data_IF_522642471108
#
_entry.id   IF_522642471108
#
_cell.length_a   1.000
_cell.length_b   1.000
_cell.length_c   1.000
_cell.angle_alpha   90.00
_cell.angle_beta   90.00
_cell.angle_gamma   90.00
#
_symmetry.space_group_name_H-M   'P 1'
#
loop_
_entity.id
_entity.type
_entity.pdbx_description
1 polymer ?
#
# COMPACT_ATOMS: atom_id res chain seq x y z
N UNK A 1 3.70 30.97 -33.72
CA UNK A 1 4.02 29.49 -33.80
C UNK A 1 5.47 28.65 -33.10
N UNK A 2 5.35 29.30 -31.95
CA UNK A 2 6.72 28.96 -31.01
C UNK A 2 6.53 27.14 -30.77
N UNK A 3 7.38 26.30 -31.14
CA UNK A 3 7.86 24.99 -30.81
C UNK A 3 8.22 24.66 -29.28
N UNK A 4 7.59 24.22 -28.71
CA UNK A 4 7.69 23.80 -27.48
C UNK A 4 8.58 22.66 -27.04
N UNK A 5 9.38 22.94 -26.59
CA UNK A 5 11.23 21.74 -26.50
C UNK A 5 10.31 20.73 -26.40
N UNK A 6 10.59 19.57 -26.70
CA UNK A 6 10.41 18.45 -26.89
C UNK A 6 10.90 17.89 -25.07
N UNK A 7 9.84 17.35 -24.35
CA UNK A 7 10.75 16.87 -22.61
C UNK A 7 11.43 15.65 -23.19
N UNK A 8 12.92 16.04 -22.94
CA UNK A 8 13.87 15.13 -22.55
C UNK A 8 13.14 13.20 -22.09
N UNK A 9 13.44 12.45 -22.85
CA UNK A 9 12.92 10.92 -21.87
C UNK A 9 13.72 11.39 -20.56
N UNK A 10 12.53 10.97 -19.38
CA UNK A 10 13.45 10.69 -18.06
C UNK A 10 13.60 9.18 -18.47
N UNK A 11 15.07 9.31 -17.73
CA UNK A 11 16.25 7.92 -18.50
C UNK A 11 15.68 7.36 -16.74
N UNK A 12 14.57 6.80 -16.63
CA UNK A 12 14.46 5.62 -15.51
C UNK A 12 15.23 4.85 -15.56
N UNK A 13 16.06 4.88 -14.89
CA UNK A 13 17.43 4.12 -14.49
C UNK A 13 16.62 2.50 -14.19
N UNK A 14 15.97 1.54 -14.92
CA UNK A 14 15.42 0.78 -14.71
C UNK A 14 16.39 -0.55 -13.96
N UNK A 15 17.48 -0.24 -14.60
CA UNK A 15 18.55 -1.21 -13.83
C UNK A 15 19.00 -1.11 -12.66
N UNK A 16 18.62 0.14 -11.96
CA UNK A 16 19.10 0.99 -10.48
C UNK A 16 17.69 0.42 -9.67
N UNK A 17 16.60 0.54 -10.83
CA UNK A 17 15.09 0.58 -10.14
C UNK A 17 15.10 -0.96 -9.23
N UNK A 18 14.96 -2.04 -10.36
CA UNK A 18 15.13 -3.42 -9.96
C UNK A 18 15.69 -3.83 -8.67
N UNK A 19 17.25 -3.69 -8.36
CA UNK A 19 18.27 -4.41 -7.31
C UNK A 19 17.49 -3.58 -5.97
N UNK A 20 17.24 -1.68 -6.62
CA UNK A 20 16.19 -1.40 -5.10
C UNK A 20 15.02 -1.97 -4.45
N UNK A 21 14.30 -2.66 -5.79
CA UNK A 21 12.79 -2.96 -5.20
C UNK A 21 12.84 -4.34 -4.63
N UNK A 22 14.07 -5.11 -5.24
CA UNK A 22 14.51 -6.66 -4.42
C UNK A 22 14.89 -6.43 -3.34
N UNK A 23 15.81 -5.47 -2.87
CA UNK A 23 16.57 -5.34 -1.64
C UNK A 23 15.30 -4.54 -0.92
N UNK A 24 14.44 -3.46 -1.51
CA UNK A 24 13.69 -2.88 -0.40
C UNK A 24 12.49 -3.99 -0.08
N UNK A 25 11.87 -5.34 -0.96
CA UNK A 25 11.25 -6.29 -0.30
C UNK A 25 11.69 -7.08 0.63
N UNK A 26 13.12 -7.72 0.21
CA UNK A 26 13.67 -8.32 1.00
C UNK A 26 14.24 -7.95 2.06
N UNK A 27 14.54 -6.61 2.83
CA UNK A 27 14.27 -5.92 3.82
C UNK A 27 13.17 -5.71 5.03
N UNK A 28 12.28 -5.67 4.22
CA UNK A 28 10.79 -5.68 4.92
C UNK A 28 10.12 -6.90 5.16
N UNK A 29 10.33 -8.14 4.63
CA UNK A 29 9.80 -9.50 4.61
C UNK A 29 11.07 -10.31 5.73
N UNK A 30 12.38 -9.95 5.99
CA UNK A 30 13.22 -10.11 6.94
C UNK A 30 12.36 -9.17 8.36
N UNK A 31 12.35 -7.78 8.06
CA UNK A 31 11.91 -7.38 9.55
C UNK A 31 10.47 -7.89 10.06
N UNK A 32 9.82 -8.44 8.82
CA UNK A 32 8.40 -9.00 9.54
C UNK A 32 8.38 -10.13 9.80
N UNK A 33 9.36 -11.06 9.45
CA UNK A 33 10.17 -12.26 10.03
C UNK A 33 10.85 -12.29 11.32
N UNK A 34 11.25 -11.31 11.96
CA UNK A 34 12.03 -10.26 12.84
C UNK A 34 10.51 -10.44 13.93
N UNK A 35 9.80 -9.90 14.05
CA UNK A 35 8.51 -8.92 14.12
C UNK A 35 7.46 -10.16 14.55
N UNK A 36 7.38 -11.24 13.85
CA UNK A 36 6.88 -12.79 14.43
C UNK A 36 7.89 -13.40 14.87
N UNK A 37 9.29 -13.69 15.35
CA UNK A 37 10.15 -14.14 15.84
C UNK A 37 9.74 -13.26 17.05
N UNK A 38 10.44 -12.54 17.33
CA UNK A 38 10.11 -11.42 18.48
C UNK A 38 8.03 -11.73 19.64
N UNK A 39 7.37 -11.66 18.61
CA UNK A 39 6.25 -12.03 18.82
C UNK A 39 5.77 -13.65 19.64
N UNK A 40 6.82 -14.57 19.05
CA UNK A 40 6.35 -16.03 19.44
C UNK A 40 7.76 -16.21 20.44
N UNK A 41 8.35 -15.42 21.03
CA UNK A 41 9.26 -15.20 22.10
C UNK A 41 8.54 -14.47 23.30
N UNK A 42 7.53 -13.98 23.06
CA UNK A 42 6.73 -13.20 24.47
C UNK A 42 6.58 -12.07 24.52
N UNK A 43 7.08 -10.85 23.54
CA UNK A 43 7.49 -9.64 23.63
C UNK A 43 6.24 -8.92 23.19
N UNK A 44 5.79 -8.19 23.95
CA UNK A 44 4.67 -6.97 24.04
C UNK A 44 4.54 -6.43 22.28
N UNK A 45 3.66 -6.34 21.11
CA UNK A 45 3.08 -6.19 20.15
C UNK A 45 3.36 -4.74 20.14
N UNK A 46 3.09 -3.86 21.21
CA UNK A 46 3.84 -2.54 21.48
C UNK A 46 5.12 -1.90 21.05
N UNK A 47 5.76 -3.06 21.76
CA UNK A 47 7.11 -2.95 22.29
C UNK A 47 7.63 -3.37 20.69
N UNK A 48 7.41 -4.02 19.85
CA UNK A 48 7.81 -4.70 18.64
C UNK A 48 7.34 -3.38 17.86
N UNK A 49 6.40 -2.76 17.61
CA UNK A 49 5.91 -1.50 16.82
C UNK A 49 7.03 -0.06 17.11
N UNK A 50 7.03 -0.28 18.56
CA UNK A 50 8.08 0.85 18.71
C UNK A 50 9.52 0.78 18.21
N UNK A 51 10.23 -0.40 18.67
CA UNK A 51 11.58 -1.05 17.89
C UNK A 51 11.33 -0.57 16.42
N UNK A 52 10.54 -0.88 15.79
CA UNK A 52 10.53 -0.94 14.03
C UNK A 52 10.31 0.51 13.89
N UNK A 53 9.19 1.48 14.65
CA UNK A 53 9.53 2.36 13.97
C UNK A 53 10.88 3.56 14.92
N UNK A 54 11.16 3.07 15.59
CA UNK A 54 12.76 3.85 16.62
C UNK A 54 13.88 3.29 15.53
N UNK A 55 14.14 1.98 15.04
CA UNK A 55 15.19 1.72 13.38
C UNK A 55 14.22 2.53 12.26
N UNK A 56 13.37 2.46 11.94
CA UNK A 56 13.07 2.88 10.91
C UNK A 56 13.14 5.24 10.61
N UNK A 57 13.43 5.52 12.39
CA UNK A 57 14.25 6.90 12.27
C UNK A 57 15.67 7.01 11.72
N UNK A 58 16.47 6.18 12.05
CA UNK A 58 17.49 5.95 11.12
C UNK A 58 17.93 5.92 9.46
N UNK A 59 16.89 5.95 8.83
CA UNK A 59 16.98 5.94 7.19
C UNK A 59 16.03 7.33 6.98
N UNK A 60 15.46 7.75 7.68
CA UNK A 60 14.51 9.25 7.78
C UNK A 60 15.30 10.21 8.00
N UNK A 61 16.70 10.06 9.00
CA UNK A 61 17.72 10.85 9.65
C UNK A 61 18.45 10.99 8.27
N UNK A 62 19.03 9.77 7.86
CA UNK A 62 19.82 10.15 6.54
C UNK A 62 19.30 10.58 5.77
N UNK A 63 18.05 10.43 5.26
CA UNK A 63 17.06 11.00 4.26
C UNK A 63 17.16 12.44 4.64
N UNK A 64 17.01 13.12 5.21
CA UNK A 64 16.77 14.43 5.87
C UNK A 64 17.93 15.26 5.58
N UNK A 65 19.57 14.34 6.05
CA UNK A 65 20.57 14.82 6.26
C UNK A 65 20.65 15.01 4.53
N UNK A 66 20.72 14.25 3.52
CA UNK A 66 21.00 14.13 2.34
C UNK A 66 20.41 14.95 1.55
N UNK A 67 18.80 15.19 1.84
CA UNK A 67 17.72 15.72 0.97
C UNK A 67 17.20 17.10 1.40
N UNK A 68 17.72 17.73 3.03
CA UNK A 68 17.63 19.13 2.83
C UNK A 68 16.40 19.51 4.07
N UNK A 69 16.01 20.11 5.03
CA UNK A 69 14.75 20.25 5.64
C UNK A 69 13.94 20.63 4.58
N UNK A 70 13.96 21.32 3.42
CA UNK A 70 13.01 21.24 2.16
C UNK A 70 12.21 20.56 1.47
N UNK A 71 12.86 19.43 2.23
CA UNK A 71 11.83 17.87 1.65
C UNK A 71 10.60 17.79 2.32
N UNK A 72 10.82 18.28 3.17
CA UNK A 72 9.53 17.99 4.05
C UNK A 72 8.32 18.81 4.13
N UNK A 73 8.60 19.90 3.15
CA UNK A 73 7.11 20.84 2.73
C UNK A 73 6.27 19.77 1.77
N UNK A 74 5.33 19.61 2.42
CA UNK A 74 4.00 18.79 2.04
C UNK A 74 3.72 19.93 1.68
N UNK A 75 3.41 20.08 0.13
CA UNK A 75 2.46 21.50 -0.65
C UNK A 75 1.17 20.85 -0.66
N UNK A 76 0.49 19.49 -0.16
CA UNK A 76 -0.87 19.17 0.24
C UNK A 76 -1.20 18.36 0.68
N UNK A 77 -1.84 18.74 2.47
CA UNK A 77 -2.18 18.44 3.06
C UNK A 77 -3.35 17.72 2.74
N UNK A 78 -4.46 18.53 2.20
CA UNK A 78 -5.88 17.83 1.52
C UNK A 78 -5.69 16.21 1.31
N UNK A 79 -4.15 16.50 0.40
CA UNK A 79 -3.93 14.80 -0.27
C UNK A 79 -3.87 14.07 0.84
N UNK A 80 -3.22 13.87 1.86
CA UNK A 80 -3.56 13.12 3.14
C UNK A 80 -4.16 12.89 3.48
N UNK A 81 -5.06 13.84 3.74
CA UNK A 81 -6.67 13.41 4.78
C UNK A 81 -7.64 12.42 3.98
N UNK A 82 -7.89 12.95 2.33
CA UNK A 82 -8.09 12.03 1.26
C UNK A 82 -7.79 10.60 1.67
N UNK A 83 -6.19 10.32 1.64
CA UNK A 83 -5.59 9.27 2.10
C UNK A 83 -6.48 8.79 2.59
N UNK A 84 -6.26 9.14 4.14
CA UNK A 84 -6.75 8.99 4.99
C UNK A 84 -8.16 8.27 5.67
N UNK A 85 -9.03 9.10 4.65
CA UNK A 85 -10.31 9.11 4.57
C UNK A 85 -10.42 7.51 4.17
N UNK A 86 -9.79 7.34 2.80
CA UNK A 86 -9.97 6.42 2.15
C UNK A 86 -9.35 5.52 2.70
N UNK A 87 -8.77 5.35 3.97
CA UNK A 87 -7.75 3.75 4.32
C UNK A 87 -9.10 3.79 5.23
N UNK A 88 -9.38 4.83 6.10
CA UNK A 88 -10.19 4.40 7.28
C UNK A 88 -11.77 3.75 7.08
N UNK A 89 -11.94 4.43 5.73
CA UNK A 89 -13.37 3.69 5.09
C UNK A 89 -13.35 1.92 4.69
N UNK A 90 -11.70 2.13 3.99
CA UNK A 90 -11.59 0.78 3.96
C UNK A 90 -11.84 -0.03 5.44
N UNK A 91 -10.81 0.03 6.00
CA UNK A 91 -10.85 -0.89 7.22
C UNK A 91 -12.16 -0.87 8.06
N UNK A 92 -13.21 -0.09 8.02
CA UNK A 92 -14.44 0.07 8.48
C UNK A 92 -15.07 -0.93 7.57
N UNK A 93 -14.97 -0.52 6.83
CA UNK A 93 -16.31 -1.73 5.58
C UNK A 93 -15.40 -3.09 5.83
N UNK A 94 -14.26 -3.13 5.80
CA UNK A 94 -13.47 -4.67 5.87
C UNK A 94 -13.97 -5.20 7.37
N UNK A 95 -13.96 -4.75 8.25
CA UNK A 95 -14.26 -5.16 9.80
C UNK A 95 -15.96 -4.92 10.32
N UNK A 96 -16.25 -4.43 9.08
CA UNK A 96 -18.04 -4.45 9.19
C UNK A 96 -18.22 -6.07 8.58
N UNK A 97 -17.76 -6.27 7.13
CA UNK A 97 -18.05 -7.26 6.73
C UNK A 97 -17.30 -8.81 8.03
N UNK A 98 -16.05 -8.78 8.48
CA UNK A 98 -15.91 -9.58 9.26
C UNK A 98 -16.66 -10.42 10.38
N UNK A 99 -17.33 -9.14 10.68
CA UNK A 99 -18.48 -9.45 11.80
C UNK A 99 -19.27 -10.44 11.66
N UNK A 100 -20.03 -11.04 10.34
CA UNK A 100 -20.29 -11.85 10.02
C UNK A 100 -19.87 -13.23 8.90
N UNK A 101 -18.73 -12.95 8.17
CA UNK A 101 -18.20 -14.02 7.53
C UNK A 101 -16.60 -14.58 8.30
N UNK A 102 -16.84 -15.49 8.18
CA UNK A 102 -15.45 -15.56 8.62
C UNK A 102 -14.39 -15.15 7.84
N UNK A 103 -13.12 -15.14 8.78
CA UNK A 103 -11.59 -14.47 8.39
C UNK A 103 -11.17 -14.90 7.16
N UNK A 104 -11.46 -16.12 6.89
CA UNK A 104 -11.14 -16.50 5.69
C UNK A 104 -11.80 -16.04 4.19
N UNK A 105 -12.97 -16.27 4.07
CA UNK A 105 -13.78 -15.44 3.06
C UNK A 105 -13.44 -14.23 3.17
N UNK A 106 -13.47 -13.40 4.51
CA UNK A 106 -13.17 -12.47 3.89
C UNK A 106 -11.91 -11.55 3.61
N UNK A 107 -10.88 -12.70 4.08
CA UNK A 107 -9.46 -12.06 3.19
C UNK A 107 -9.51 -12.52 1.57
N UNK A 108 -9.54 -13.78 1.45
CA UNK A 108 -10.40 -14.07 0.05
C UNK A 108 -11.25 -12.66 -0.84
N UNK A 109 -12.24 -12.42 -0.17
CA UNK A 109 -12.55 -11.20 -0.89
C UNK A 109 -11.73 -9.94 -1.03
N UNK A 110 -11.06 -9.80 -0.24
CA UNK A 110 -9.94 -8.65 -0.15
C UNK A 110 -9.14 -9.19 -1.49
N UNK A 111 -8.52 -10.14 -1.87
CA UNK A 111 -8.16 -10.50 -2.67
C UNK A 111 -8.65 -9.74 -4.45
N UNK A 112 -9.92 -9.55 -4.44
CA UNK A 112 -9.87 -8.76 -5.12
C UNK A 112 -9.60 -7.31 -5.62
N UNK A 113 -9.19 -6.74 -4.74
CA UNK A 113 -8.38 -5.12 -4.27
C UNK A 113 -7.19 -5.49 -5.59
N UNK A 114 -6.41 -6.08 -5.57
CA UNK A 114 -5.73 -6.12 -7.27
C UNK A 114 -6.61 -6.13 -8.51
N UNK A 115 -7.71 -6.44 -8.48
CA UNK A 115 -8.70 -6.01 -10.06
C UNK A 115 -9.20 -4.76 -9.53
N UNK A 116 -9.97 -4.01 -8.74
CA UNK A 116 -9.95 -2.70 -8.29
C UNK A 116 -8.67 -1.83 -9.04
N UNK A 117 -7.75 -2.09 -8.56
CA UNK A 117 -6.28 -1.37 -8.51
C UNK A 117 -6.08 -1.62 -9.62
N UNK A 118 -6.08 -2.22 -10.60
CA UNK A 118 -5.81 -2.67 -12.30
C UNK A 118 -7.10 -1.95 -13.12
N UNK A 119 -8.55 -2.17 -12.64
CA UNK A 119 -9.18 -1.29 -13.12
C UNK A 119 -9.29 -0.16 -13.32
N UNK A 120 -9.44 0.76 -11.99
CA UNK A 120 -8.84 2.15 -11.60
C UNK A 120 -8.20 2.62 -11.85
N UNK A 121 -6.90 1.91 -12.21
CA UNK A 121 -5.34 2.71 -12.63
C UNK A 121 -5.35 3.70 -13.87
N UNK A 122 -6.78 2.66 -15.17
CA UNK A 122 -6.71 3.33 -16.52
C UNK A 122 -7.39 4.97 -15.90
N UNK A 123 -8.67 4.65 -15.22
CA UNK A 123 -9.23 6.26 -15.12
C UNK A 123 -8.58 7.32 -13.91
N UNK A 124 -7.66 6.81 -13.07
CA UNK A 124 -6.72 7.61 -12.50
C UNK A 124 -5.13 7.95 -12.29
N UNK A 125 -4.83 7.35 -13.49
CA UNK A 125 -3.27 7.13 -13.28
C UNK A 125 -3.42 7.68 -15.41
N UNK A 126 -4.21 7.08 -15.69
CA UNK A 126 -3.73 7.39 -17.78
C UNK A 126 -3.51 5.78 -17.90
N UNK A 127 -2.97 5.11 -16.93
CA UNK A 127 -1.89 4.16 -17.28
C UNK A 127 -2.72 2.72 -17.75
N UNK A 128 -2.94 2.70 -19.16
CA UNK A 128 -3.17 1.69 -20.13
C UNK A 128 -3.16 0.14 -19.54
N UNK A 129 -3.46 -0.30 -19.06
CA UNK A 129 -3.25 -2.03 -18.60
C UNK A 129 -3.29 -3.07 -19.73
N UNK A 130 -2.32 -3.74 -19.97
CA UNK A 130 -1.73 -4.57 -21.10
C UNK A 130 -2.68 -6.05 -20.68
N UNK A 131 -2.93 -6.81 -21.50
CA UNK A 131 -3.69 -8.20 -21.61
C UNK A 131 -2.88 -8.81 -20.78
N UNK A 132 -1.16 -9.46 -20.66
CA UNK A 132 -0.81 -9.81 -19.42
C UNK A 132 -1.31 -9.54 -17.92
N UNK A 133 -0.89 -8.20 -17.97
CA UNK A 133 -1.24 -7.85 -16.12
C UNK A 133 -2.63 -7.91 -16.19
N UNK A 134 -3.59 -8.29 -17.01
CA UNK A 134 -4.86 -8.54 -16.48
C UNK A 134 -4.65 -9.92 -16.39
N UNK A 135 -4.23 -10.72 -17.04
CA UNK A 135 -3.86 -12.80 -17.19
C UNK A 135 -3.42 -12.97 -15.41
N UNK A 136 -2.46 -12.14 -15.23
CA UNK A 136 -1.89 -12.29 -13.91
C UNK A 136 -2.80 -11.99 -12.47
N UNK A 137 -3.36 -10.92 -13.39
CA UNK A 137 -4.85 -10.67 -11.74
C UNK A 137 -5.26 -11.07 -11.95
N UNK A 138 -6.14 -11.93 -12.75
CA UNK A 138 -7.12 -12.83 -12.45
C UNK A 138 -6.35 -14.31 -12.52
N UNK A 139 -5.38 -14.91 -12.94
CA UNK A 139 -4.52 -16.36 -12.61
C UNK A 139 -4.51 -15.75 -10.80
N UNK A 140 -3.97 -15.01 -10.40
CA UNK A 140 -4.14 -14.73 -8.86
C UNK A 140 -5.01 -14.56 -7.75
N UNK A 141 -5.90 -14.25 -8.56
CA UNK A 141 -7.72 -13.79 -7.94
C UNK A 141 -8.44 -15.57 -7.86
N UNK A 142 -8.39 -16.23 -8.73
CA UNK A 142 -8.44 -17.34 -9.26
C UNK A 142 -7.52 -18.28 -8.51
N UNK A 143 -6.42 -18.35 -8.04
CA UNK A 143 -5.57 -18.87 -6.80
C UNK A 143 -6.21 -18.72 -5.65
N UNK A 144 -6.59 -17.31 -4.86
CA UNK A 144 -7.30 -17.16 -4.23
C UNK A 144 -8.47 -18.03 -4.40
N UNK A 145 -9.48 -17.65 -4.71
CA UNK A 145 -10.23 -18.43 -4.79
C UNK A 145 -10.04 -20.08 -4.23
N UNK A 146 -9.42 -20.99 -5.45
CA UNK A 146 -9.18 -22.01 -5.02
C UNK A 146 -8.73 -22.77 -3.30
N UNK A 147 -7.66 -21.87 -3.11
CA UNK A 147 -7.08 -21.68 -1.63
C UNK A 147 -8.56 -22.04 -0.70
N UNK A 148 -9.41 -20.59 -0.85
CA UNK A 148 -10.55 -20.76 -0.15
C UNK A 148 -11.72 -22.17 0.11
N UNK A 149 -11.65 -22.58 -0.85
CA UNK A 149 -12.96 -23.66 -1.43
C UNK A 149 -14.24 -22.71 -0.85
N UNK A 150 -14.66 -21.61 -1.75
CA UNK A 150 -16.03 -21.07 -1.24
C UNK A 150 -17.42 -21.96 -0.97
N UNK A 151 -17.40 -22.57 -0.22
CA UNK A 151 -18.63 -23.30 0.17
C UNK A 151 -20.08 -22.81 -0.78
N UNK A 152 -20.77 -23.31 -0.59
CA UNK A 152 -22.73 -22.98 -0.85
C UNK A 152 -23.30 -21.60 -0.02
N UNK A 153 -22.93 -21.45 0.98
CA UNK A 153 -22.82 -21.04 2.01
C UNK A 153 -22.18 -18.99 1.87
N UNK A 154 -21.39 -19.39 1.15
CA UNK A 154 -20.75 -17.97 1.05
C UNK A 154 -20.84 -16.36 0.57
N UNK A 155 -21.94 -17.09 -0.41
CA UNK A 155 -22.67 -15.57 -0.58
C UNK A 155 -24.08 -14.84 0.38
N UNK A 156 -23.11 -13.90 0.93
CA UNK A 156 -23.88 -13.69 1.84
C UNK A 156 -23.97 -12.15 1.50
N UNK A 157 -24.93 -11.21 1.59
CA UNK A 157 -24.84 -9.55 1.36
C UNK A 157 -23.38 -8.94 2.22
N UNK A 158 -22.97 -9.37 3.10
CA UNK A 158 -21.96 -8.83 3.97
C UNK A 158 -20.90 -9.30 3.33
N UNK A 159 -20.38 -10.14 2.34
CA UNK A 159 -19.19 -9.89 0.99
C UNK A 159 -19.09 -8.59 0.24
N UNK A 160 -20.23 -7.99 0.37
CA UNK A 160 -20.50 -6.66 -0.21
C UNK A 160 -19.60 -5.45 0.41
N UNK A 161 -19.79 -5.53 1.42
CA UNK A 161 -18.97 -4.52 2.46
C UNK A 161 -17.82 -4.53 2.42
N UNK A 162 -17.44 -5.89 2.21
CA UNK A 162 -15.77 -6.37 1.81
C UNK A 162 -15.31 -6.06 0.47
N UNK A 163 -16.05 -6.15 -0.60
CA UNK A 163 -16.06 -5.69 -1.90
C UNK A 163 -16.09 -4.56 -1.79
N UNK A 164 -16.47 -3.77 -0.73
CA UNK A 164 -16.27 -1.93 -0.70
C UNK A 164 -15.17 -1.73 0.03
N UNK A 165 -15.14 -2.79 0.49
CA UNK A 165 -13.31 -2.33 1.39
C UNK A 165 -12.45 -2.58 0.30
N UNK A 166 -12.16 -2.89 -0.44
CA UNK A 166 -11.09 -3.57 -1.78
C UNK A 166 -11.27 -2.38 -2.41
N UNK A 167 -12.50 -1.52 -3.04
CA UNK A 167 -12.61 -0.59 -3.84
C UNK A 167 -12.06 0.42 -3.13
N UNK A 168 -12.40 0.82 -1.88
CA UNK A 168 -11.15 1.82 -1.28
C UNK A 168 -10.23 2.00 -0.76
N UNK A 169 -9.27 0.55 -0.45
CA UNK A 169 -8.06 0.39 -0.48
C UNK A 169 -7.86 0.21 -1.78
N UNK A 170 -7.94 -0.03 -2.71
CA UNK A 170 -7.65 0.03 -4.37
C UNK A 170 -7.66 1.83 -4.77
N UNK A 171 -8.77 2.45 -3.84
CA UNK A 171 -8.45 3.93 -4.18
C UNK A 171 -7.36 4.75 -3.37
N UNK A 172 -7.53 4.34 -2.16
CA UNK A 172 -6.17 4.63 -0.97
C UNK A 172 -5.21 4.48 -1.57
N UNK A 173 -4.53 2.95 -2.33
CA UNK A 173 -3.04 2.68 -2.81
C UNK A 173 -3.26 3.32 -4.43
N UNK A 174 -4.20 3.64 -5.13
CA UNK A 174 -3.75 4.57 -6.02
C UNK A 174 -3.91 6.29 -6.24
N UNK A 175 -4.33 6.87 -5.19
CA UNK A 175 -4.43 7.95 -4.72
C UNK A 175 -2.93 7.92 -4.06
N UNK A 176 -2.60 7.11 -3.21
CA UNK A 176 -0.92 7.29 -2.69
C UNK A 176 0.29 6.82 -4.02
N UNK A 177 -0.11 6.32 -4.85
CA UNK A 177 0.51 5.68 -6.23
C UNK A 177 0.79 7.55 -6.54
N UNK A 178 -0.50 8.27 -7.16
CA UNK A 178 -0.62 9.55 -7.50
C UNK A 178 -0.06 10.67 -7.06
N UNK A 179 0.46 10.63 -5.72
CA UNK A 179 1.31 11.77 -4.73
C UNK A 179 2.13 10.96 -4.65
N UNK A 180 3.06 9.98 -4.91
CA UNK A 180 4.35 9.16 -4.72
C UNK A 180 4.77 10.12 -5.94
N UNK A 181 4.29 10.35 -6.78
CA UNK A 181 4.84 11.03 -8.29
C UNK A 181 4.98 11.92 -8.02
N UNK A 182 4.56 12.98 -7.58
CA UNK A 182 4.79 14.69 -6.96
C UNK A 182 5.27 14.71 -5.88
N UNK A 183 5.72 14.27 -5.17
CA UNK A 183 6.10 14.44 -3.62
C UNK A 183 7.19 13.39 -3.89
N UNK A 184 8.22 14.16 -3.23
CA UNK A 184 9.60 12.99 -3.10
C UNK A 184 9.46 12.02 -2.30
N UNK A 185 9.66 10.69 -2.81
CA UNK A 185 9.94 9.51 -1.53
C UNK A 185 9.95 9.52 -0.20
N UNK A 186 11.36 10.21 -0.34
CA UNK A 186 11.72 10.60 0.96
C UNK A 186 10.37 11.56 2.19
N UNK A 187 9.53 12.50 1.42
CA UNK A 187 8.42 12.90 1.95
C UNK A 187 7.38 11.97 2.47
N UNK A 188 6.83 11.16 1.62
CA UNK A 188 6.14 9.80 2.25
C UNK A 188 6.56 9.02 3.03
N UNK A 189 8.01 8.62 2.82
CA UNK A 189 8.23 7.97 4.05
C UNK A 189 8.48 8.80 5.08
N UNK A 190 8.95 9.84 5.26
CA UNK A 190 9.32 10.50 6.30
C UNK A 190 8.08 10.83 7.17
N UNK A 191 6.95 11.60 6.85
CA UNK A 191 5.69 11.52 7.40
C UNK A 191 4.83 10.24 8.03
N UNK A 192 4.84 9.36 6.68
CA UNK A 192 4.87 7.97 7.60
C UNK A 192 5.48 7.11 8.60
N UNK A 193 7.00 7.14 8.67
CA UNK A 193 7.61 6.99 10.31
C UNK A 193 7.06 7.97 11.59
N UNK A 194 7.28 9.32 10.99
CA UNK A 194 6.79 9.96 12.03
C UNK A 194 5.45 9.93 12.57
N UNK A 195 4.25 10.07 11.72
CA UNK A 195 2.95 9.99 12.72
C UNK A 195 3.00 8.87 13.17
N UNK A 196 3.20 7.20 12.47
CA UNK A 196 3.70 6.34 13.15
C UNK A 196 4.00 5.52 14.68
N UNK A 197 5.36 6.64 14.11
CA UNK A 197 6.07 6.44 15.48
C UNK A 197 5.63 7.31 17.21
N UNK A 198 4.97 8.85 16.60
CA UNK A 198 4.14 9.20 17.45
C UNK A 198 2.68 8.51 18.01
N UNK A 199 2.10 7.67 16.91
CA UNK A 199 1.37 7.01 17.59
C UNK A 199 1.31 5.47 18.45
N UNK A 200 2.80 5.17 18.53
CA UNK A 200 3.10 4.25 19.39
C UNK A 200 3.73 4.46 20.82
N UNK A 201 3.38 6.12 21.15
CA UNK A 201 4.13 6.26 22.72
C UNK A 201 2.47 6.88 23.59
#
# INVERSE_FOLDING_TARGET
MTAQPDAAPLGHNLARGIPAIIGAVFLFSFADALAKWFGQAGYDSVQIVFFRYAFGLIPVTIAIVVSGVAGLKTKRPFAHFLRGLFMFAALTLFFRGLKTLPLAEGIAVAFSAPLFVTALSWPMLGERVGPYRWAAVIIGFAGALVVLRPGTDAFKPEALFIVASAVFFALAMLHTRRISRTETNVAMYTYSTVIAGLATV
#
